data_IF_635135846769
#
_entry.id   IF_635135846769
#
_cell.length_a   1.000
_cell.length_b   1.000
_cell.length_c   1.000
_cell.angle_alpha   90.00
_cell.angle_beta   90.00
_cell.angle_gamma   90.00
#
_symmetry.space_group_name_H-M   'P 1'
#
loop_
_entity.id
_entity.type
_entity.pdbx_description
1 polymer ?
#
# COMPACT_ATOMS: atom_id res chain seq x y z
N UNK A 1 -13.20 -4.16 34.94
CA UNK A 1 -13.64 -4.29 34.02
C UNK A 1 -15.13 -3.51 33.83
N UNK A 2 -14.89 -2.57 32.92
CA UNK A 2 -16.53 -1.77 32.79
C UNK A 2 -17.64 -2.70 31.73
N UNK A 3 -18.68 -3.11 32.40
CA UNK A 3 -19.76 -3.64 31.40
C UNK A 3 -19.84 -3.13 30.00
N UNK A 4 -20.00 -2.97 28.91
CA UNK A 4 -20.08 -2.10 27.86
C UNK A 4 -21.87 -1.75 28.07
N UNK A 5 -21.86 -0.50 27.91
CA UNK A 5 -23.39 0.28 27.81
C UNK A 5 -24.30 -0.08 26.63
N UNK A 6 -25.09 -0.74 26.48
CA UNK A 6 -26.20 -0.94 25.63
C UNK A 6 -26.24 0.11 24.13
N UNK A 7 -25.50 1.18 24.00
CA UNK A 7 -25.68 1.52 22.95
C UNK A 7 -24.28 0.52 22.42
N UNK A 8 -23.41 0.57 22.79
CA UNK A 8 -21.87 -0.24 22.77
C UNK A 8 -22.09 -1.42 22.34
N UNK A 9 -22.70 -2.30 23.09
CA UNK A 9 -23.34 -3.50 22.57
C UNK A 9 -23.78 -3.62 20.77
N UNK A 10 -25.03 -3.15 21.02
CA UNK A 10 -25.63 -2.72 19.39
C UNK A 10 -24.47 -2.32 18.66
N UNK A 11 -23.84 -1.08 18.67
CA UNK A 11 -22.59 -1.24 17.67
C UNK A 11 -21.50 -2.22 17.39
N UNK A 12 -21.32 -3.36 18.71
CA UNK A 12 -20.57 -4.15 18.07
C UNK A 12 -21.32 -5.41 17.30
N UNK A 13 -22.15 -5.52 17.84
CA UNK A 13 -23.31 -6.73 17.28
C UNK A 13 -23.29 -6.10 15.50
N UNK A 14 -23.89 -4.88 15.25
CA UNK A 14 -23.71 -4.14 13.97
C UNK A 14 -22.55 -4.33 13.20
N UNK A 15 -21.12 -4.01 13.95
CA UNK A 15 -20.64 -3.97 12.91
C UNK A 15 -19.35 -5.61 12.95
N UNK A 16 -19.96 -6.67 13.67
CA UNK A 16 -19.83 -7.72 13.35
C UNK A 16 -20.63 -8.45 12.50
N UNK A 17 -22.15 -7.90 12.30
CA UNK A 17 -22.54 -8.37 11.27
C UNK A 17 -21.93 -8.23 10.04
N UNK A 18 -21.64 -6.55 9.61
CA UNK A 18 -20.90 -6.45 8.54
C UNK A 18 -19.57 -7.09 8.33
N UNK A 19 -18.58 -7.51 9.43
CA UNK A 19 -17.67 -7.71 9.25
C UNK A 19 -17.52 -9.59 8.40
N UNK A 20 -18.83 -9.88 8.33
CA UNK A 20 -19.38 -11.36 7.08
C UNK A 20 -19.54 -11.36 6.06
N UNK A 21 -19.39 -9.89 5.49
CA UNK A 21 -19.97 -9.57 4.14
C UNK A 21 -18.66 -8.71 3.47
N UNK A 22 -18.40 -7.63 4.11
CA UNK A 22 -17.39 -6.46 3.95
C UNK A 22 -15.95 -7.42 4.18
N UNK A 23 -14.64 -6.58 3.55
CA UNK A 23 -13.40 -7.14 3.02
C UNK A 23 -13.42 -8.38 2.53
N UNK A 24 -12.13 -9.30 2.84
CA UNK A 24 -12.01 -10.36 1.97
C UNK A 24 -12.74 -11.68 2.16
N UNK A 25 -14.03 -11.21 3.22
CA UNK A 25 -15.30 -11.97 3.97
C UNK A 25 -14.30 -13.68 4.22
N UNK A 26 -13.69 -13.96 5.35
CA UNK A 26 -12.69 -14.52 5.40
C UNK A 26 -13.57 -15.46 6.30
N UNK A 27 -14.18 -15.35 6.50
CA UNK A 27 -15.46 -16.55 7.40
C UNK A 27 -15.92 -17.29 6.52
N UNK A 28 -16.86 -16.59 5.40
CA UNK A 28 -17.51 -17.34 4.51
C UNK A 28 -16.32 -18.16 3.66
N UNK A 29 -15.29 -17.79 3.48
CA UNK A 29 -13.65 -18.76 2.45
C UNK A 29 -13.66 -19.96 3.95
N UNK A 30 -13.74 -19.36 5.14
CA UNK A 30 -13.42 -20.93 5.72
C UNK A 30 -14.51 -21.85 5.76
N UNK A 31 -15.49 -21.49 5.70
CA UNK A 31 -16.76 -22.25 5.45
C UNK A 31 -17.29 -22.87 4.01
N UNK A 32 -16.59 -22.28 3.19
CA UNK A 32 -16.50 -22.57 1.80
C UNK A 32 -15.41 -24.00 1.44
N UNK A 33 -14.41 -23.66 2.02
CA UNK A 33 -13.37 -24.85 1.97
C UNK A 33 -14.03 -26.05 2.36
N UNK A 34 -14.94 -26.48 3.15
CA UNK A 34 -15.96 -27.72 3.35
C UNK A 34 -17.13 -27.62 2.27
N UNK A 35 -16.94 -26.67 1.33
CA UNK A 35 -18.24 -27.18 0.01
C UNK A 35 -17.72 -27.97 -0.52
N UNK A 36 -18.99 -28.70 -1.29
CA UNK A 36 -18.16 -29.32 -3.04
C UNK A 36 -17.64 -28.57 -3.93
N UNK A 37 -17.34 -29.13 -4.45
CA UNK A 37 -15.96 -28.30 -5.41
C UNK A 37 -16.58 -27.35 -6.35
N UNK A 38 -17.48 -27.79 -7.38
CA UNK A 38 -18.33 -26.81 -8.36
C UNK A 38 -18.79 -25.60 -7.00
N UNK A 39 -19.01 -25.22 -5.99
CA UNK A 39 -19.60 -23.74 -5.29
C UNK A 39 -17.71 -23.50 -5.09
N UNK A 40 -17.07 -24.27 -4.09
CA UNK A 40 -15.91 -23.80 -4.42
C UNK A 40 -15.30 -22.77 -5.69
N UNK A 41 -15.59 -23.24 -6.83
CA UNK A 41 -15.21 -23.22 -8.01
C UNK A 41 -16.04 -21.56 -8.42
N UNK A 42 -17.12 -21.45 -7.84
CA UNK A 42 -17.94 -20.67 -8.13
C UNK A 42 -17.71 -19.38 -7.28
N UNK A 43 -17.00 -19.51 -6.01
CA UNK A 43 -16.69 -18.68 -4.90
C UNK A 43 -15.50 -18.05 -5.96
N UNK A 44 -14.44 -19.20 -6.40
CA UNK A 44 -13.05 -18.64 -6.84
C UNK A 44 -13.44 -17.59 -7.92
N UNK A 45 -14.33 -18.56 -9.15
CA UNK A 45 -14.90 -17.39 -9.97
C UNK A 45 -15.36 -15.62 -9.41
N UNK A 46 -16.02 -15.95 -8.69
CA UNK A 46 -16.62 -14.76 -8.68
C UNK A 46 -15.71 -13.45 -7.62
N UNK A 47 -14.65 -14.33 -7.05
CA UNK A 47 -13.47 -13.66 -6.16
C UNK A 47 -12.59 -13.16 -7.81
N UNK A 48 -12.46 -14.05 -8.27
CA UNK A 48 -11.92 -13.61 -9.95
C UNK A 48 -12.06 -12.48 -10.07
N UNK A 49 -13.16 -12.36 -10.67
CA UNK A 49 -14.39 -11.40 -11.13
C UNK A 49 -13.62 -9.74 -10.10
N UNK A 50 -13.79 -10.05 -8.71
CA UNK A 50 -13.20 -8.74 -7.99
C UNK A 50 -12.31 -8.28 -7.95
N UNK A 51 -11.38 -9.18 -8.12
CA UNK A 51 -9.60 -9.17 -8.08
C UNK A 51 -9.32 -8.36 -8.86
N UNK A 52 -9.98 -7.81 -10.05
CA UNK A 52 -9.60 -6.89 -11.05
C UNK A 52 -9.43 -5.42 -10.74
N UNK A 53 -10.18 -5.18 -9.24
CA UNK A 53 -9.73 -4.02 -8.62
C UNK A 53 -9.27 -4.25 -7.73
N UNK A 54 -8.59 -5.66 -7.16
CA UNK A 54 -7.75 -5.93 -6.31
C UNK A 54 -8.79 -6.47 -4.86
N UNK A 55 -10.31 -6.78 -5.20
CA UNK A 55 -11.27 -7.01 -4.01
C UNK A 55 -10.95 -8.67 -4.07
N UNK A 56 -10.86 -8.90 -2.70
CA UNK A 56 -11.14 -10.29 -2.67
C UNK A 56 -12.40 -11.07 -1.82
N UNK A 57 -13.46 -10.56 -2.99
CA UNK A 57 -14.89 -10.66 -2.15
C UNK A 57 -16.22 -11.37 -2.89
N UNK A 58 -16.21 -12.51 -2.69
CA UNK A 58 -17.32 -13.10 -3.54
C UNK A 58 -18.90 -12.45 -3.78
N UNK A 59 -19.12 -11.85 -2.86
CA UNK A 59 -20.18 -11.01 -2.81
C UNK A 59 -20.57 -9.84 -3.97
N UNK A 60 -18.89 -8.85 -3.45
CA UNK A 60 -18.53 -8.08 -4.79
C UNK A 60 -18.44 -8.43 -6.04
N UNK A 61 -17.75 -9.80 -6.12
CA UNK A 61 -17.95 -10.30 -7.38
C UNK A 61 -18.86 -10.58 -8.32
N UNK A 62 -20.06 -10.91 -7.33
CA UNK A 62 -21.48 -11.20 -7.92
C UNK A 62 -22.25 -9.76 -8.16
N UNK A 63 -21.77 -8.43 -7.72
CA UNK A 63 -22.13 -7.73 -8.07
C UNK A 63 -21.78 -7.12 -9.15
N UNK A 64 -20.61 -7.48 -9.49
CA UNK A 64 -19.68 -7.23 -10.71
C UNK A 64 -20.19 -8.16 -11.41
N UNK A 65 -20.67 -9.18 -11.87
CA UNK A 65 -21.12 -10.12 -12.99
C UNK A 65 -22.56 -9.63 -13.11
N UNK A 66 -23.15 -8.86 -12.17
CA UNK A 66 -24.12 -8.10 -12.52
C UNK A 66 -24.57 -6.95 -13.21
N UNK A 67 -23.74 -6.26 -12.87
CA UNK A 67 -23.08 -5.25 -13.66
C UNK A 67 -22.93 -5.55 -14.81
N UNK A 68 -22.21 -6.26 -15.22
CA UNK A 68 -21.43 -7.06 -16.83
C UNK A 68 -22.63 -7.00 -17.33
N UNK A 69 -23.96 -7.88 -16.54
CA UNK A 69 -24.70 -8.27 -16.96
C UNK A 69 -25.46 -7.23 -17.58
N UNK A 70 -25.61 -6.46 -17.29
CA UNK A 70 -26.45 -5.07 -17.38
C UNK A 70 -25.69 -4.40 -18.84
N UNK A 71 -24.36 -4.38 -18.57
CA UNK A 71 -23.64 -3.83 -19.44
C UNK A 71 -24.08 -4.26 -21.08
N UNK A 72 -23.91 -5.56 -21.15
CA UNK A 72 -24.08 -6.51 -22.46
C UNK A 72 -23.78 -8.21 -21.80
N UNK A 73 -24.87 -8.97 -22.33
CA UNK A 73 -24.77 -9.97 -21.75
C UNK A 73 -23.85 -11.02 -22.55
N UNK A 74 -23.56 -10.80 -23.24
CA UNK A 74 -22.58 -11.38 -24.47
C UNK A 74 -20.69 -10.96 -23.86
N UNK A 75 -20.78 -10.17 -23.34
CA UNK A 75 -19.17 -9.53 -22.90
C UNK A 75 -19.31 -10.02 -21.23
N UNK A 76 -20.89 -10.17 -21.11
CA UNK A 76 -20.36 -11.01 -19.42
C UNK A 76 -20.32 -12.61 -19.61
N UNK A 77 -20.66 -13.45 -20.38
CA UNK A 77 -20.47 -14.54 -20.73
C UNK A 77 -18.95 -15.00 -21.48
N UNK A 78 -18.54 -13.72 -21.87
CA UNK A 78 -17.47 -14.40 -22.25
C UNK A 78 -16.32 -13.71 -21.39
N UNK A 79 -16.43 -12.76 -20.24
CA UNK A 79 -15.72 -12.59 -19.40
C UNK A 79 -15.89 -13.81 -18.15
N UNK A 80 -16.92 -14.65 -17.93
CA UNK A 80 -17.12 -15.71 -17.22
C UNK A 80 -16.37 -16.51 -17.94
N UNK A 81 -16.66 -16.99 -19.00
CA UNK A 81 -15.63 -17.92 -19.14
C UNK A 81 -14.09 -18.41 -19.56
N UNK A 82 -13.68 -16.69 -19.69
CA UNK A 82 -12.25 -16.41 -19.49
C UNK A 82 -11.89 -16.78 -18.03
N UNK A 83 -12.32 -15.96 -17.14
CA UNK A 83 -12.31 -16.44 -15.63
C UNK A 83 -12.82 -17.96 -15.45
N UNK A 84 -13.08 -18.68 -15.61
CA UNK A 84 -13.63 -19.97 -15.36
C UNK A 84 -12.30 -20.26 -15.84
N UNK A 85 -12.21 -20.60 -17.20
CA UNK A 85 -10.67 -21.58 -17.93
C UNK A 85 -9.49 -21.03 -17.26
N UNK A 86 -9.19 -19.56 -17.13
CA UNK A 86 -8.46 -19.32 -16.22
C UNK A 86 -8.15 -19.98 -14.98
N UNK A 87 -9.35 -20.30 -14.73
CA UNK A 87 -9.52 -21.29 -12.76
C UNK A 87 -8.99 -22.01 -12.86
N UNK A 88 -9.47 -23.05 -13.86
CA UNK A 88 -9.84 -24.35 -14.10
C UNK A 88 -7.92 -24.31 -14.88
N UNK A 89 -7.17 -23.93 -15.54
CA UNK A 89 -5.98 -23.80 -16.27
C UNK A 89 -4.43 -23.88 -14.90
N UNK A 90 -5.16 -22.89 -13.92
CA UNK A 90 -4.13 -22.62 -12.61
C UNK A 90 -4.23 -24.20 -11.74
N UNK A 91 -5.46 -24.58 -11.79
CA UNK A 91 -6.05 -26.38 -11.12
C UNK A 91 -4.88 -26.96 -11.98
N UNK A 92 -4.96 -27.26 -13.53
CA UNK A 92 -4.58 -28.38 -14.18
C UNK A 92 -3.26 -28.12 -13.96
N UNK A 93 -2.41 -27.07 -13.67
CA UNK A 93 -0.66 -26.93 -13.68
C UNK A 93 -0.51 -26.74 -12.57
N UNK A 94 -1.53 -27.00 -11.02
CA UNK A 94 -0.93 -27.33 -10.01
C UNK A 94 -0.35 -25.88 -8.91
N UNK A 95 -1.13 -24.64 -9.70
CA UNK A 95 -0.64 -23.34 -9.05
C UNK A 95 -1.25 -23.32 -7.48
N UNK A 96 -0.53 -22.32 -6.56
CA UNK A 96 -1.33 -22.46 -4.89
C UNK A 96 -2.58 -22.38 -5.26
N UNK A 97 -2.84 -23.33 -4.25
CA UNK A 97 -4.55 -23.26 -3.94
C UNK A 97 -4.82 -21.93 -2.79
N UNK A 98 -3.77 -21.53 -2.34
CA UNK A 98 -4.74 -20.23 -1.79
C UNK A 98 -5.06 -19.16 -2.56
N UNK A 99 -3.90 -18.66 -3.68
CA UNK A 99 -4.07 -17.69 -4.13
C UNK A 99 -5.49 -17.97 -5.03
N UNK A 100 -5.14 -19.33 -5.73
CA UNK A 100 -6.83 -19.76 -6.60
C UNK A 100 -7.30 -19.64 -5.67
N UNK A 101 -7.62 -19.64 -5.18
CA UNK A 101 -9.09 -19.56 -3.64
C UNK A 101 -9.28 -18.11 -3.69
N UNK A 102 -8.55 -17.49 -3.39
CA UNK A 102 -8.68 -15.85 -3.32
C UNK A 102 -8.83 -14.98 -4.67
N UNK A 103 -9.16 -15.81 -5.83
CA UNK A 103 -9.27 -15.39 -7.33
C UNK A 103 -7.80 -14.60 -7.77
N UNK A 104 -7.19 -14.82 -7.92
CA UNK A 104 -5.84 -14.50 -8.07
C UNK A 104 -5.24 -14.87 -9.63
N UNK A 105 -5.99 -16.28 -10.01
CA UNK A 105 -5.45 -16.36 -10.83
C UNK A 105 -6.84 -16.81 -11.82
N UNK A 106 -8.18 -15.75 -11.97
CA UNK A 106 -9.16 -15.55 -12.37
C UNK A 106 -9.11 -14.14 -13.21
N UNK A 107 -8.86 -13.36 -12.49
CA UNK A 107 -8.52 -11.77 -12.94
C UNK A 107 -8.11 -11.65 -14.13
N UNK A 108 -7.18 -11.83 -14.28
CA UNK A 108 -7.11 -11.90 -16.10
C UNK A 108 -7.31 -12.44 -17.29
N UNK A 109 -8.02 -13.43 -16.62
CA UNK A 109 -8.67 -14.60 -17.80
C UNK A 109 -9.99 -14.03 -17.94
N UNK A 110 -10.92 -13.16 -16.86
CA UNK A 110 -12.12 -11.91 -17.02
C UNK A 110 -11.84 -10.80 -18.09
N UNK A 111 -10.56 -10.24 -17.50
CA UNK A 111 -10.31 -9.15 -18.61
C UNK A 111 -10.06 -9.47 -20.17
N UNK A 112 -9.39 -10.65 -20.41
CA UNK A 112 -8.95 -11.40 -21.92
C UNK A 112 -10.33 -11.52 -22.02
N UNK A 113 -10.89 -12.12 -21.55
CA UNK A 113 -12.53 -12.82 -22.25
C UNK A 113 -13.20 -11.25 -22.13
N UNK A 114 -13.70 -10.39 -21.30
CA UNK A 114 -14.31 -9.72 -22.20
C UNK A 114 -13.73 -8.58 -22.76
N UNK A 115 -12.35 -8.47 -22.82
CA UNK A 115 -11.80 -7.08 -24.05
C UNK A 115 -11.64 -7.94 -25.45
N UNK A 116 -11.56 -9.16 -25.31
CA UNK A 116 -11.87 -10.09 -26.79
C UNK A 116 -12.98 -9.49 -27.42
N UNK A 117 -14.26 -9.70 -26.98
CA UNK A 117 -15.55 -9.75 -26.74
C UNK A 117 -15.59 -8.06 -27.31
N UNK A 118 -15.24 -7.01 -26.59
CA UNK A 118 -14.93 -5.89 -26.77
C UNK A 118 -14.54 -5.17 -28.26
N UNK A 119 -13.73 -6.03 -28.60
CA UNK A 119 -12.65 -5.87 -29.63
C UNK A 119 -12.62 -6.40 -30.58
N UNK A 120 -13.97 -6.95 -30.97
CA UNK A 120 -14.16 -8.47 -31.81
C UNK A 120 -15.43 -7.62 -32.97
N UNK A 121 -14.50 -7.21 -34.70
CA UNK A 121 -15.19 -6.86 -35.49
C UNK A 121 -16.59 -7.40 -35.79
N UNK A 122 -16.99 -8.54 -34.99
CA UNK A 122 -17.97 -9.79 -35.03
C UNK A 122 -19.27 -9.63 -34.48
N UNK A 123 -19.35 -8.55 -33.78
CA UNK A 123 -19.82 -8.44 -32.48
C UNK A 123 -20.53 -9.52 -32.13
N UNK A 124 -21.49 -9.00 -31.11
CA UNK A 124 -22.37 -9.93 -30.51
C UNK A 124 -22.22 -11.45 -31.09
N UNK A 125 -22.54 -12.56 -30.31
CA UNK A 125 -23.06 -13.69 -30.14
C UNK A 125 -22.41 -14.80 -31.21
N UNK A 126 -21.55 -13.65 -31.88
CA UNK A 126 -20.31 -14.90 -32.44
C UNK A 126 -19.65 -15.59 -31.43
N UNK A 127 -19.75 -16.83 -31.37
CA UNK A 127 -19.56 -18.02 -30.69
C UNK A 127 -18.59 -18.91 -30.95
N UNK A 128 -18.13 -18.69 -31.95
CA UNK A 128 -16.31 -19.13 -32.87
C UNK A 128 -15.15 -18.08 -31.84
N UNK A 129 -15.56 -16.80 -31.28
CA UNK A 129 -14.61 -16.54 -30.67
C UNK A 129 -14.26 -17.26 -29.10
N UNK A 130 -15.23 -17.82 -28.89
CA UNK A 130 -15.43 -18.82 -27.37
C UNK A 130 -13.87 -19.42 -27.17
N UNK A 131 -13.81 -20.04 -28.28
CA UNK A 131 -12.24 -20.72 -28.77
C UNK A 131 -11.15 -20.11 -28.27
N UNK A 132 -10.82 -19.02 -29.10
CA UNK A 132 -9.19 -18.28 -29.08
C UNK A 132 -9.66 -17.42 -27.48
N UNK A 133 -10.54 -17.24 -26.73
CA UNK A 133 -10.82 -16.72 -25.33
C UNK A 133 -10.18 -17.76 -23.92
N UNK A 134 -11.52 -19.06 -24.89
CA UNK A 134 -10.64 -19.81 -23.91
C UNK A 134 -9.23 -20.53 -23.39
N UNK A 135 -8.68 -20.54 -25.00
CA UNK A 135 -7.31 -20.31 -25.23
C UNK A 135 -6.24 -19.38 -24.59
N UNK A 136 -6.32 -18.46 -24.67
CA UNK A 136 -5.66 -17.22 -24.40
C UNK A 136 -6.21 -16.97 -22.89
N UNK A 137 -7.28 -17.38 -22.20
CA UNK A 137 -7.44 -17.75 -20.72
C UNK A 137 -6.56 -18.30 -19.82
N UNK A 138 -6.58 -19.57 -20.83
CA UNK A 138 -5.90 -20.43 -20.26
C UNK A 138 -4.43 -20.85 -20.11
N UNK A 139 -4.04 -19.49 -21.23
CA UNK A 139 -2.55 -18.75 -21.28
C UNK A 139 -2.09 -17.65 -19.60
N UNK A 140 -3.04 -17.34 -19.28
CA UNK A 140 -3.25 -16.46 -17.73
C UNK A 140 -2.55 -16.75 -16.67
N UNK A 141 -2.55 -18.43 -16.39
CA UNK A 141 -1.57 -18.56 -15.15
C UNK A 141 -0.46 -19.15 -15.01
N UNK A 142 -0.26 -19.38 -16.79
CA UNK A 142 1.32 -19.19 -17.01
C UNK A 142 2.28 -18.25 -17.50
N UNK A 143 1.31 -16.97 -17.36
CA UNK A 143 2.19 -15.46 -17.83
C UNK A 143 1.99 -15.15 -16.29
N UNK A 144 1.08 -15.27 -16.16
CA UNK A 144 1.38 -15.02 -14.32
C UNK A 144 2.53 -15.69 -13.45
N UNK A 145 2.85 -17.15 -13.48
CA UNK A 145 3.75 -17.57 -12.56
C UNK A 145 4.83 -17.06 -13.74
N UNK A 146 5.16 -16.75 -14.51
CA UNK A 146 6.31 -16.40 -15.30
C UNK A 146 6.53 -14.71 -14.61
N UNK A 147 6.10 -14.37 -14.75
CA UNK A 147 6.16 -12.51 -14.29
C UNK A 147 6.05 -12.58 -13.08
N UNK A 148 5.24 -13.23 -12.21
CA UNK A 148 5.50 -13.96 -10.56
C UNK A 148 7.36 -13.84 -10.04
N UNK A 149 7.83 -14.93 -10.95
CA UNK A 149 9.17 -15.41 -10.57
C UNK A 149 10.10 -14.56 -10.62
N UNK A 150 9.61 -13.57 -11.32
CA UNK A 150 10.42 -12.36 -11.36
C UNK A 150 10.17 -11.27 -10.63
N UNK A 151 8.78 -10.80 -10.28
CA UNK A 151 8.20 -10.02 -10.00
C UNK A 151 8.56 -10.44 -8.16
N UNK A 152 8.67 -11.04 -7.76
CA UNK A 152 8.60 -11.76 -6.21
C UNK A 152 9.97 -11.60 -5.82
N UNK A 153 11.31 -11.18 -6.53
CA UNK A 153 12.38 -10.38 -5.96
C UNK A 153 12.45 -9.14 -5.51
N UNK A 154 11.26 -8.55 -5.86
CA UNK A 154 11.41 -7.06 -5.57
C UNK A 154 9.81 -6.97 -4.48
N UNK A 155 9.56 -7.85 -4.38
CA UNK A 155 8.48 -7.86 -3.46
C UNK A 155 6.94 -7.14 -4.31
N UNK A 156 7.13 -7.62 -5.32
CA UNK A 156 6.24 -6.59 -6.32
C UNK A 156 4.86 -8.00 -7.04
N UNK A 157 3.48 -6.99 -7.10
CA UNK A 157 2.27 -8.16 -7.69
C UNK A 157 2.67 -8.26 -9.27
N UNK A 158 2.20 -9.34 -9.64
CA UNK A 158 1.92 -8.82 -11.59
C UNK A 158 0.70 -7.98 -12.06
N UNK A 159 0.19 -7.81 -11.20
CA UNK A 159 -1.40 -7.15 -11.63
C UNK A 159 -2.08 -7.42 -12.97
N UNK A 160 -2.31 -6.89 -13.52
CA UNK A 160 -3.11 -7.23 -15.28
C UNK A 160 -1.96 -6.99 -16.00
N UNK A 161 -1.04 -7.57 -15.72
CA UNK A 161 0.01 -7.79 -17.07
C UNK A 161 0.05 -9.25 -18.05
N UNK A 162 -0.70 -9.91 -17.23
CA UNK A 162 -0.93 -11.20 -18.08
C UNK A 162 -2.04 -11.12 -19.28
N UNK A 163 -2.87 -9.91 -18.59
CA UNK A 163 -3.80 -9.65 -19.50
C UNK A 163 -3.82 -8.93 -20.54
N UNK A 164 -2.93 -8.03 -20.39
CA UNK A 164 -1.87 -6.93 -21.36
C UNK A 164 -1.46 -7.42 -22.70
N UNK A 165 -0.65 -8.62 -21.92
CA UNK A 165 -0.02 -9.12 -22.69
C UNK A 165 -0.76 -10.39 -23.65
N UNK A 166 -1.74 -11.22 -23.25
CA UNK A 166 -2.19 -11.70 -23.92
C UNK A 166 -3.51 -11.63 -24.97
N UNK A 167 -4.35 -10.22 -24.57
CA UNK A 167 -5.20 -9.31 -25.56
C UNK A 167 -4.34 -9.08 -26.08
N UNK A 168 -3.11 -8.33 -25.92
CA UNK A 168 -2.13 -7.30 -27.15
C UNK A 168 -2.31 -8.64 -28.09
N UNK A 169 -1.53 -9.73 -27.74
CA UNK A 169 -1.23 -10.86 -28.23
C UNK A 169 -1.99 -11.66 -29.55
N UNK A 170 -3.03 -11.45 -28.75
CA UNK A 170 -4.22 -12.28 -29.64
C UNK A 170 -5.03 -11.19 -30.90
N UNK A 171 -5.01 -9.64 -30.55
CA UNK A 171 -4.64 -8.66 -31.03
C UNK A 171 -3.94 -8.33 -32.43
N UNK A 172 -2.39 -8.93 -32.35
CA UNK A 172 -1.68 -8.80 -33.34
C UNK A 172 -1.87 -9.62 -33.91
N UNK A 173 -1.98 -10.95 -33.90
CA UNK A 173 -1.92 -12.24 -34.60
C UNK A 173 -3.26 -12.10 -35.57
N UNK A 174 -4.34 -11.97 -35.03
CA UNK A 174 -5.34 -11.37 -35.61
C UNK A 174 -5.59 -10.27 -36.84
N UNK A 175 -5.43 -8.90 -35.94
CA UNK A 175 -5.75 -7.74 -36.66
C UNK A 175 -6.94 -7.55 -37.02
N UNK A 176 -7.08 -6.24 -37.53
CA UNK A 176 -8.03 -5.86 -38.50
C UNK A 176 -8.63 -6.62 -39.61
N UNK A 177 -7.97 -7.10 -40.29
CA UNK A 177 -8.00 -8.15 -41.79
C UNK A 177 -8.16 -9.63 -41.28
N UNK A 178 -8.47 -9.91 -40.39
CA UNK A 178 -8.24 -11.56 -40.73
C UNK A 178 -9.70 -12.06 -40.17
N UNK A 179 -9.67 -12.69 -41.55
CA UNK A 179 -11.35 -13.51 -41.94
C UNK A 179 -12.05 -14.21 -40.66
N UNK A 180 -11.41 -14.79 -39.76
CA UNK A 180 -12.50 -15.24 -38.29
C UNK A 180 -12.57 -14.73 -37.95
N UNK A 181 -11.50 -13.64 -37.12
CA UNK A 181 -11.47 -13.38 -35.90
C UNK A 181 -11.01 -11.67 -36.22
N UNK A 182 -11.66 -10.91 -37.17
CA UNK A 182 -11.39 -9.45 -37.50
C UNK A 182 -11.26 -8.79 -35.83
N UNK A 183 -10.25 -7.89 -36.02
CA UNK A 183 -10.27 -6.82 -34.22
C UNK A 183 -11.37 -5.66 -34.81
N UNK A 184 -11.35 -4.61 -33.98
CA UNK A 184 -11.67 -3.20 -34.27
C UNK A 184 -10.98 -2.83 -34.98
N UNK A 185 -10.66 -1.77 -35.39
CA UNK A 185 -9.66 -0.75 -36.48
C UNK A 185 -9.30 0.00 -35.91
N UNK A 186 -7.93 0.53 -35.06
CA UNK A 186 -7.29 1.25 -34.30
C UNK A 186 -6.51 1.99 -35.01
N UNK A 187 -6.73 3.24 -35.07
CA UNK A 187 -5.13 4.03 -36.00
C UNK A 187 -4.55 5.19 -34.91
N UNK A 188 -3.52 5.44 -35.72
CA UNK A 188 -3.27 6.79 -34.85
C UNK A 188 -3.97 8.66 -35.47
N UNK A 189 -3.90 8.95 -34.42
CA UNK A 189 -4.58 10.45 -34.97
C UNK A 189 -3.75 11.04 -35.74
N UNK A 190 -4.43 11.21 -37.13
CA UNK A 190 -3.78 11.94 -37.99
C UNK A 190 -3.57 13.69 -37.85
N UNK A 191 -4.87 14.28 -37.41
CA UNK A 191 -5.17 15.92 -37.42
C UNK A 191 -5.68 16.32 -36.01
N UNK A 192 -5.95 17.10 -35.55
CA UNK A 192 -5.55 17.82 -33.95
C UNK A 192 -6.90 18.04 -34.00
N UNK A 193 -7.60 17.15 -32.89
CA UNK A 193 -9.38 17.48 -32.70
C UNK A 193 -9.46 18.74 -32.71
N UNK A 194 -10.84 19.17 -33.28
CA UNK A 194 -11.50 20.31 -33.13
C UNK A 194 -12.71 20.74 -31.88
N UNK A 195 -11.64 21.68 -30.57
CA UNK A 195 -12.60 20.97 -29.35
C UNK A 195 -13.22 22.43 -28.90
N UNK A 196 -14.05 22.54 -28.95
CA UNK A 196 -15.21 24.05 -29.02
C UNK A 196 -15.29 24.17 -26.89
N UNK A 197 -14.57 24.56 -26.38
CA UNK A 197 -14.98 24.50 -25.13
C UNK A 197 -16.48 25.06 -24.15
N UNK A 198 -16.59 25.91 -25.82
CA UNK A 198 -18.33 26.00 -25.04
C UNK A 198 -19.35 25.13 -25.19
N UNK A 199 -18.65 24.19 -25.99
CA UNK A 199 -19.53 22.59 -25.86
C UNK A 199 -20.09 21.68 -24.90
N UNK A 200 -18.70 22.37 -23.79
CA UNK A 200 -18.16 20.95 -22.55
C UNK A 200 -19.76 21.23 -21.84
N UNK A 201 -20.26 19.26 -22.18
CA UNK A 201 -21.41 18.94 -21.05
C UNK A 201 -20.82 18.37 -19.90
N UNK A 202 -21.30 19.47 -19.10
CA UNK A 202 -20.95 18.92 -17.09
C UNK A 202 -21.34 17.64 -16.81
N UNK A 203 -22.96 17.77 -17.07
CA UNK A 203 -23.48 16.46 -16.79
C UNK A 203 -22.48 15.31 -17.33
N UNK A 204 -21.95 15.35 -18.33
CA UNK A 204 -21.22 14.24 -19.21
C UNK A 204 -19.83 13.96 -18.46
N UNK A 205 -19.07 15.10 -17.95
CA UNK A 205 -18.17 15.39 -16.95
C UNK A 205 -18.45 14.31 -15.66
N UNK A 206 -19.27 14.62 -15.26
CA UNK A 206 -20.14 14.12 -13.59
C UNK A 206 -20.20 12.60 -14.17
N UNK A 207 -20.84 11.81 -15.33
CA UNK A 207 -20.75 10.73 -15.38
C UNK A 207 -19.62 9.97 -15.81
N UNK A 208 -18.66 10.68 -16.67
CA UNK A 208 -17.08 10.04 -16.75
C UNK A 208 -16.78 9.41 -16.00
N UNK A 209 -17.43 9.52 -14.15
CA UNK A 209 -16.36 9.23 -12.80
C UNK A 209 -16.52 7.86 -12.73
N UNK A 210 -17.87 7.16 -13.19
CA UNK A 210 -18.35 6.21 -13.10
C UNK A 210 -18.52 5.50 -14.07
N UNK A 211 -18.27 5.99 -15.49
CA UNK A 211 -17.98 5.20 -16.74
C UNK A 211 -16.67 5.04 -16.36
N UNK A 212 -15.57 5.48 -15.92
CA UNK A 212 -13.97 5.25 -15.82
C UNK A 212 -14.25 4.37 -15.26
N UNK A 213 -14.58 3.76 -14.09
CA UNK A 213 -14.55 2.74 -13.00
C UNK A 213 -15.24 1.41 -14.05
N UNK A 214 -16.32 2.05 -14.58
CA UNK A 214 -17.13 0.62 -15.78
C UNK A 214 -15.77 0.44 -16.60
N UNK A 215 -15.08 1.38 -16.93
CA UNK A 215 -14.19 1.16 -18.02
C UNK A 215 -12.98 0.12 -17.74
N UNK A 216 -12.52 -0.06 -16.80
CA UNK A 216 -11.60 -0.95 -15.97
C UNK A 216 -12.14 -3.02 -16.30
N UNK A 217 -13.52 -2.51 -17.18
CA UNK A 217 -13.85 -3.85 -16.99
C UNK A 217 -14.33 -3.27 -18.81
N UNK A 218 -13.69 -2.52 -19.50
CA UNK A 218 -14.70 -2.46 -20.93
C UNK A 218 -16.01 -2.04 -21.02
N UNK A 219 -16.59 -1.29 -19.63
CA UNK A 219 -17.68 -1.29 -19.77
C UNK A 219 -18.18 0.33 -19.68
N UNK A 220 -19.04 0.94 -20.87
CA UNK A 220 -19.20 2.35 -20.90
C UNK A 220 -20.31 2.60 -20.18
N UNK A 221 -21.17 1.55 -19.54
CA UNK A 221 -22.51 2.65 -19.23
C UNK A 221 -22.43 3.39 -17.95
N UNK A 222 -22.85 4.23 -17.79
CA UNK A 222 -23.04 5.15 -16.07
C UNK A 222 -23.24 4.20 -14.99
N UNK A 223 -24.33 3.33 -15.33
CA UNK A 223 -25.13 2.13 -14.47
C UNK A 223 -24.09 1.30 -13.77
N UNK A 224 -23.82 0.54 -15.33
CA UNK A 224 -22.73 -0.60 -14.56
C UNK A 224 -21.33 -0.28 -13.61
N UNK A 225 -21.01 0.79 -13.93
CA UNK A 225 -19.99 2.12 -12.95
C UNK A 225 -20.69 2.30 -11.57
N UNK A 226 -21.21 2.26 -11.37
CA UNK A 226 -22.15 2.80 -10.61
C UNK A 226 -22.63 1.71 -9.70
N UNK A 227 -22.70 0.57 -10.05
CA UNK A 227 -22.62 -0.66 -9.42
C UNK A 227 -21.71 -1.42 -9.33
N UNK A 228 -20.55 -0.92 -10.06
CA UNK A 228 -19.33 -1.57 -9.43
C UNK A 228 -18.59 -0.79 -8.19
N UNK A 229 -18.99 0.76 -7.93
CA UNK A 229 -18.70 1.56 -7.00
C UNK A 229 -19.62 0.89 -5.65
N UNK A 230 -20.54 0.75 -5.83
CA UNK A 230 -21.18 -0.28 -4.87
C UNK A 230 -20.70 -1.56 -4.45
N UNK A 231 -20.27 -2.26 -5.52
CA UNK A 231 -19.47 -3.31 -5.30
C UNK A 231 -18.66 -3.27 -4.43
N UNK A 232 -17.54 -2.52 -4.85
CA UNK A 232 -16.15 -1.78 -4.20
C UNK A 232 -16.62 -1.10 -2.32
N UNK A 233 -17.64 -0.36 -2.56
CA UNK A 233 -17.92 0.25 -0.81
C UNK A 233 -18.25 -1.28 -0.16
N UNK A 234 -18.86 -1.90 -0.75
CA UNK A 234 -19.59 -2.93 0.26
C UNK A 234 -18.05 -4.01 0.75
N UNK A 235 -17.16 -4.33 -0.20
CA UNK A 235 -15.80 -4.63 0.34
C UNK A 235 -14.97 -3.69 0.98
N UNK A 236 -14.46 -2.53 1.00
CA UNK A 236 -13.68 -1.43 1.35
C UNK A 236 -14.06 -0.10 1.13
N UNK A 237 -14.43 0.79 1.57
CA UNK A 237 -14.62 2.20 1.74
C UNK A 237 -13.85 2.82 1.12
N UNK A 238 -12.23 2.81 1.50
CA UNK A 238 -11.09 3.02 1.40
C UNK A 238 -11.20 2.95 -0.21
N UNK A 239 -10.54 1.46 -0.70
CA UNK A 239 -10.86 1.57 -1.93
C UNK A 239 -11.76 2.23 -3.13
N UNK A 240 -13.11 1.91 -2.62
CA UNK A 240 -14.37 2.47 -3.39
C UNK A 240 -13.90 4.07 -3.26
N UNK A 241 -13.65 5.11 -2.50
CA UNK A 241 -13.24 6.39 -2.04
C UNK A 241 -11.77 6.70 -3.29
N UNK A 242 -10.97 5.78 -3.73
CA UNK A 242 -9.53 5.89 -4.20
C UNK A 242 -9.80 5.67 -5.32
N UNK A 243 -11.09 4.72 -5.57
CA UNK A 243 -11.82 4.70 -7.06
C UNK A 243 -12.13 5.65 -7.79
N UNK A 244 -13.04 6.71 -7.21
CA UNK A 244 -14.00 7.50 -7.29
C UNK A 244 -12.58 8.61 -7.84
N UNK A 245 -11.82 8.50 -6.83
CA UNK A 245 -10.96 9.94 -7.14
C UNK A 245 -9.96 9.83 -8.39
N UNK A 246 -9.15 8.47 -8.16
CA UNK A 246 -8.34 7.84 -9.76
C UNK A 246 -9.58 8.83 -11.01
N UNK A 247 -10.57 7.92 -11.12
CA UNK A 247 -11.79 8.22 -11.83
C UNK A 247 -11.70 9.34 -12.40
N UNK A 248 -12.05 10.47 -11.43
CA UNK A 248 -11.60 11.94 -11.50
C UNK A 248 -10.66 12.87 -11.94
N UNK A 249 -9.55 12.20 -11.16
CA UNK A 249 -7.95 13.35 -11.89
C UNK A 249 -7.88 12.51 -12.77
N UNK A 250 -8.17 11.51 -13.33
CA UNK A 250 -7.91 11.06 -15.20
C UNK A 250 -9.07 12.05 -15.88
N UNK A 251 -10.25 12.16 -15.39
CA UNK A 251 -10.78 13.06 -16.32
C UNK A 251 -10.35 14.49 -15.84
N UNK A 252 -10.27 15.14 -14.94
CA UNK A 252 -9.25 16.46 -14.94
C UNK A 252 -7.98 15.65 -16.09
N UNK A 253 -7.31 15.31 -16.05
CA UNK A 253 -5.90 15.74 -16.60
C UNK A 253 -6.28 15.23 -18.11
N UNK A 254 -7.49 14.38 -17.94
CA UNK A 254 -7.78 14.80 -19.79
C UNK A 254 -8.21 15.69 -20.27
N UNK A 255 -8.92 17.13 -19.38
CA UNK A 255 -9.31 18.37 -19.61
C UNK A 255 -8.00 19.21 -19.58
N UNK A 256 -7.33 18.61 -18.61
CA UNK A 256 -5.91 19.49 -18.78
C UNK A 256 -4.76 19.58 -20.11
N UNK A 257 -4.91 18.35 -20.59
CA UNK A 257 -4.13 17.85 -21.75
C UNK A 257 -5.05 18.25 -23.30
N UNK A 258 -6.34 18.87 -22.86
CA UNK A 258 -7.28 19.23 -24.62
C UNK A 258 -7.62 17.78 -25.01
N UNK A 259 -7.94 16.85 -24.28
CA UNK A 259 -8.67 15.46 -24.68
C UNK A 259 -9.70 15.88 -25.88
N UNK A 260 -10.09 15.17 -26.76
CA UNK A 260 -11.57 15.23 -26.94
C UNK A 260 -12.93 14.85 -26.05
N UNK A 261 -13.46 15.84 -25.81
CA UNK A 261 -14.56 15.96 -25.32
C UNK A 261 -15.17 14.24 -24.99
N UNK A 262 -15.35 13.43 -26.09
CA UNK A 262 -15.88 12.54 -26.21
C UNK A 262 -14.98 11.25 -25.58
N UNK A 263 -13.61 11.53 -25.53
CA UNK A 263 -12.63 10.00 -24.91
C UNK A 263 -12.93 10.04 -23.43
N UNK A 264 -12.95 11.78 -23.14
CA UNK A 264 -13.13 12.23 -21.36
C UNK A 264 -14.77 11.21 -21.20
N UNK A 265 -15.53 11.73 -21.93
CA UNK A 265 -16.96 10.80 -21.42
C UNK A 265 -16.88 9.71 -21.49
N UNK A 266 -16.72 8.98 -22.09
CA UNK A 266 -16.21 7.78 -22.07
C UNK A 266 -15.48 6.74 -21.66
N UNK A 267 -14.85 7.84 -20.60
CA UNK A 267 -14.30 7.20 -19.43
C UNK A 267 -12.79 6.61 -19.80
N UNK A 268 -12.16 7.09 -20.56
CA UNK A 268 -10.81 6.42 -21.40
C UNK A 268 -9.90 7.20 -20.61
N UNK A 269 -9.96 8.47 -19.96
CA UNK A 269 -8.59 8.94 -18.94
C UNK A 269 -8.87 8.45 -17.74
N UNK A 270 -9.92 7.79 -17.29
CA UNK A 270 -10.44 7.26 -15.51
C UNK A 270 -9.77 6.09 -15.40
N UNK A 271 -9.92 4.93 -16.06
CA UNK A 271 -10.47 3.71 -16.00
C UNK A 271 -8.36 3.16 -15.44
N UNK A 272 -7.70 3.55 -16.05
CA UNK A 272 -5.79 3.33 -15.66
C UNK A 272 -6.13 4.04 -14.75
N UNK A 273 -6.16 5.08 -14.02
CA UNK A 273 -6.11 6.20 -12.81
C UNK A 273 -7.06 5.59 -11.62
N UNK A 274 -7.94 5.28 -11.86
CA UNK A 274 -8.40 3.64 -10.68
C UNK A 274 -7.56 3.24 -10.48
N UNK A 275 -7.25 2.15 -11.10
CA UNK A 275 -6.51 0.81 -10.65
C UNK A 275 -5.16 1.44 -9.98
N UNK A 276 -4.39 2.64 -10.68
CA UNK A 276 -3.47 3.30 -10.04
C UNK A 276 -3.83 4.09 -8.57
N UNK A 277 -4.85 4.78 -8.64
CA UNK A 277 -5.20 5.05 -7.21
C UNK A 277 -4.83 4.30 -6.30
N UNK A 278 -6.03 3.17 -6.25
CA UNK A 278 -6.41 2.18 -5.97
C UNK A 278 -5.29 1.12 -4.80
N UNK A 279 -3.95 1.31 -6.03
CA UNK A 279 -3.29 0.41 -6.05
C UNK A 279 -2.33 0.66 -4.75
N UNK A 280 -1.97 2.19 -5.00
CA UNK A 280 -1.10 3.04 -3.99
C UNK A 280 -1.66 3.33 -2.51
N UNK A 281 -3.16 3.95 -3.10
CA UNK A 281 -3.97 4.60 -1.70
C UNK A 281 -4.72 3.46 -0.61
N UNK A 282 -3.81 2.69 -0.03
CA UNK A 282 -3.88 1.73 0.90
C UNK A 282 -4.12 0.26 0.50
N UNK A 283 -3.73 -0.18 -0.64
CA UNK A 283 -3.70 -2.02 -0.92
C UNK A 283 -2.04 -1.80 -0.34
N UNK A 284 -1.33 -1.56 -1.20
CA UNK A 284 0.06 -2.00 -1.53
C UNK A 284 0.99 -1.12 -0.48
N UNK A 285 0.54 -0.03 -0.55
CA UNK A 285 1.03 1.38 0.55
C UNK A 285 0.27 1.07 2.24
N UNK A 286 0.85 1.38 3.26
CA UNK A 286 -0.26 1.84 4.25
C UNK A 286 -0.37 3.23 4.31
N UNK A 287 -2.04 3.13 4.23
CA UNK A 287 -2.72 4.64 3.53
C UNK A 287 -2.30 5.51 5.13
N UNK A 288 -1.65 6.59 4.59
CA UNK A 288 -1.17 8.15 5.41
C UNK A 288 -1.47 8.96 4.56
N UNK A 289 -1.56 10.15 5.13
CA UNK A 289 -1.76 11.42 4.32
C UNK A 289 -0.59 11.19 2.74
N UNK A 290 0.43 11.13 3.50
CA UNK A 290 1.79 10.58 2.42
C UNK A 290 1.16 9.92 1.28
N UNK A 291 0.66 8.90 1.71
CA UNK A 291 0.54 7.93 0.38
C UNK A 291 -0.76 8.29 -0.22
N UNK A 292 -1.86 9.21 0.76
CA UNK A 292 -2.92 9.76 -0.12
C UNK A 292 -2.50 10.56 -1.16
N UNK A 293 -1.48 11.22 -0.91
CA UNK A 293 -0.90 12.55 -1.60
C UNK A 293 -0.09 11.66 -2.96
N UNK A 294 0.47 10.77 -2.24
CA UNK A 294 1.71 9.93 -3.41
C UNK A 294 0.07 8.95 -4.58
N UNK A 295 -0.73 8.75 -3.73
CA UNK A 295 -1.71 8.20 -4.91
C UNK A 295 -2.28 8.90 -5.90
N UNK A 296 -2.64 9.91 -5.55
CA UNK A 296 -3.14 11.10 -6.45
C UNK A 296 -2.00 11.71 -7.39
N UNK A 297 -1.05 11.70 -7.36
CA UNK A 297 0.06 11.33 -7.93
C UNK A 297 0.58 10.77 -9.03
N UNK A 298 0.63 9.44 -8.29
CA UNK A 298 0.49 8.14 -9.34
C UNK A 298 -0.34 8.28 -10.29
N UNK A 299 -2.30 9.00 -9.72
CA UNK A 299 -3.19 8.83 -11.00
C UNK A 299 -2.57 9.80 -11.64
N UNK A 300 -2.52 10.92 -11.46
CA UNK A 300 -2.14 11.83 -12.70
C UNK A 300 -0.94 11.32 -13.39
N UNK A 301 0.18 10.49 -12.67
CA UNK A 301 1.19 10.12 -13.65
C UNK A 301 0.86 8.79 -14.87
N UNK A 302 -0.27 8.19 -14.19
CA UNK A 302 -0.93 7.44 -15.00
C UNK A 302 -1.90 7.64 -15.99
N UNK A 303 -2.25 9.20 -16.18
CA UNK A 303 -3.09 9.36 -16.88
C UNK A 303 -2.45 9.92 -18.43
N UNK A 304 -1.19 10.98 -17.65
CA UNK A 304 -0.21 11.27 -19.16
C UNK A 304 0.05 10.09 -19.99
N UNK A 305 0.62 8.98 -19.38
CA UNK A 305 1.39 7.71 -19.49
C UNK A 305 -0.18 6.72 -20.02
N UNK A 306 -1.46 7.16 -20.13
CA UNK A 306 -2.09 6.31 -20.64
C UNK A 306 -2.06 6.74 -21.77
N UNK A 307 -2.29 8.28 -22.29
CA UNK A 307 -2.16 9.10 -23.32
C UNK A 307 -0.83 8.70 -24.24
N UNK A 308 0.35 8.58 -23.24
CA UNK A 308 1.15 8.01 -23.98
C UNK A 308 1.72 6.72 -24.67
N UNK A 309 1.18 5.92 -24.05
CA UNK A 309 0.92 4.61 -24.49
C UNK A 309 0.13 4.39 -25.81
N UNK A 310 -1.54 4.70 -25.49
CA UNK A 310 -2.41 5.06 -26.19
C UNK A 310 -1.63 5.20 -27.74
N UNK A 311 -1.33 6.56 -27.95
CA UNK A 311 -0.21 7.67 -29.22
C UNK A 311 0.30 5.73 -29.83
N UNK A 312 1.29 4.98 -28.77
CA UNK A 312 1.82 4.29 -29.39
C UNK A 312 1.42 3.14 -29.65
N UNK A 313 0.86 2.94 -29.05
CA UNK A 313 0.11 1.31 -29.55
C UNK A 313 -0.86 1.87 -30.73
N UNK A 314 -1.63 2.49 -30.96
CA UNK A 314 -1.97 2.53 -31.71
C UNK A 314 -1.91 2.78 -33.28
N UNK A 315 -0.54 3.06 -33.23
CA UNK A 315 0.38 2.79 -34.64
C UNK A 315 0.56 1.50 -35.12
N UNK A 316 0.47 0.02 -34.09
CA UNK A 316 0.52 -0.63 -34.11
C UNK A 316 -0.99 -1.36 -34.11
N UNK A 317 -2.05 -0.37 -34.38
CA UNK A 317 -3.42 -0.89 -34.14
C UNK A 317 -4.15 -1.41 -32.92
N UNK A 318 -3.18 -1.12 -31.41
CA UNK A 318 -3.79 -1.76 -31.01
C UNK A 318 -4.24 -1.03 -29.53
N UNK A 319 -5.25 -1.05 -28.61
CA UNK A 319 -5.25 -0.16 -27.71
C UNK A 319 -4.40 -0.29 -26.44
N UNK A 320 -4.63 1.05 -25.83
CA UNK A 320 -3.37 0.54 -24.37
C UNK A 320 -4.06 -0.48 -23.28
N UNK A 321 -4.55 -0.60 -23.03
CA UNK A 321 -5.63 -1.81 -22.15
C UNK A 321 -5.08 -1.23 -20.85
N UNK A 322 -4.72 -1.84 -20.16
CA UNK A 322 -3.70 -1.42 -18.68
C UNK A 322 -2.99 -1.66 -18.39
N UNK A 323 -1.92 -1.53 -19.32
CA UNK A 323 -0.58 -1.02 -19.41
C UNK A 323 -0.24 -0.25 -18.73
N UNK A 324 -0.65 1.04 -18.75
CA UNK A 324 -0.49 2.37 -17.81
C UNK A 324 -0.33 2.41 -16.69
N UNK A 325 -1.73 1.78 -16.01
CA UNK A 325 -1.72 1.08 -14.64
C UNK A 325 -0.49 0.59 -14.74
N UNK A 326 -0.35 -0.92 -14.92
CA UNK A 326 1.04 -1.80 -14.74
C UNK A 326 2.08 -0.94 -14.38
N UNK A 327 2.73 -0.05 -15.46
CA UNK A 327 3.63 0.63 -15.21
C UNK A 327 3.45 1.92 -14.52
N UNK A 328 2.76 2.50 -14.68
CA UNK A 328 2.59 3.94 -13.52
C UNK A 328 2.68 2.49 -11.81
N UNK A 329 1.95 1.78 -11.33
CA UNK A 329 1.88 1.36 -10.39
C UNK A 329 2.98 1.06 -9.88
N UNK A 330 3.83 -0.26 -10.83
CA UNK A 330 4.88 -1.20 -10.27
C UNK A 330 6.14 0.29 -10.39
N UNK A 331 6.48 1.17 -11.03
CA UNK A 331 7.65 2.46 -10.96
C UNK A 331 6.95 2.80 -9.36
N UNK A 332 6.25 3.00 -9.22
CA UNK A 332 5.60 3.99 -7.92
C UNK A 332 5.76 2.72 -6.93
N UNK A 333 5.62 1.34 -6.92
CA UNK A 333 6.27 0.80 -5.66
C UNK A 333 7.40 0.31 -5.45
N UNK A 334 7.98 0.81 -6.98
CA UNK A 334 10.04 0.36 -6.73
C UNK A 334 10.37 2.00 -5.51
N UNK A 335 9.45 3.19 -5.99
CA UNK A 335 10.19 4.28 -4.94
C UNK A 335 10.73 3.40 -3.63
N UNK A 336 12.36 4.33 -3.44
CA UNK A 336 12.61 3.97 -2.20
C UNK A 336 12.82 5.67 -1.54
N UNK A 337 12.37 5.53 -0.11
CA UNK A 337 12.32 7.15 -0.06
C UNK A 337 12.56 6.77 2.24
N UNK A 338 13.31 7.81 2.38
CA UNK A 338 14.12 7.65 3.71
C UNK A 338 13.03 8.05 4.92
N UNK A 339 12.00 8.36 4.45
CA UNK A 339 10.80 8.77 5.05
C UNK A 339 9.92 7.49 5.78
N UNK A 340 9.62 7.50 7.26
CA UNK A 340 8.76 5.91 7.54
C UNK A 340 7.48 6.63 7.44
N UNK A 341 6.95 7.50 7.01
CA UNK A 341 5.52 7.51 6.91
C UNK A 341 5.02 6.98 5.19
N UNK A 342 5.84 6.84 4.32
CA UNK A 342 5.75 5.90 3.04
C UNK A 342 6.10 4.62 3.12
N UNK A 343 4.86 3.72 3.84
CA UNK A 343 5.29 2.30 4.15
C UNK A 343 4.75 1.25 2.93
N UNK A 344 5.25 0.21 2.71
CA UNK A 344 4.96 -0.45 1.68
C UNK A 344 5.18 -1.85 2.14
N UNK A 345 3.93 -2.19 1.74
CA UNK A 345 3.39 -3.57 2.86
C UNK A 345 3.94 -4.62 1.96
N UNK A 346 4.61 -5.62 2.33
CA UNK A 346 4.75 -7.43 2.43
C UNK A 346 4.04 -7.59 1.58
N UNK A 347 3.69 -8.20 0.13
CA UNK A 347 3.04 -8.55 -0.19
C UNK A 347 2.30 -9.90 0.14
N UNK A 348 2.87 -10.52 1.10
CA UNK A 348 2.13 -11.82 1.91
C UNK A 348 1.41 -11.30 3.15
N UNK A 349 1.04 -9.80 3.25
CA UNK A 349 0.27 -9.34 4.54
C UNK A 349 -0.66 -8.49 3.75
N UNK A 350 -0.84 -8.22 2.36
CA UNK A 350 -1.93 -7.32 1.84
C UNK A 350 -3.29 -8.13 1.76
N UNK A 351 -4.29 -7.59 2.14
CA UNK A 351 -5.72 -7.32 1.77
C UNK A 351 -6.69 -6.62 1.52
N UNK A 352 -6.79 -5.74 2.54
CA UNK A 352 -7.44 -4.84 2.16
C UNK A 352 -7.34 -3.09 3.14
N UNK A 353 -7.35 -2.13 2.07
CA UNK A 353 -7.33 -0.49 3.12
C UNK A 353 -7.06 -1.07 4.45
N UNK A 354 -8.27 -0.94 5.31
CA UNK A 354 -8.80 -0.62 6.89
C UNK A 354 -7.87 -1.75 7.40
N UNK A 355 -7.29 -3.22 6.88
CA UNK A 355 -6.92 -3.80 7.89
C UNK A 355 -5.54 -3.71 7.30
N UNK A 356 -4.91 -3.75 6.42
CA UNK A 356 -3.53 -2.76 6.04
C UNK A 356 -3.52 -1.64 7.13
N UNK A 357 -3.78 -1.26 7.20
CA UNK A 357 -3.93 0.29 7.83
C UNK A 357 -3.75 -0.15 9.59
N UNK A 358 -4.65 -1.35 9.64
CA UNK A 358 -4.37 -2.01 11.32
C UNK A 358 -2.94 -2.69 11.68
N UNK A 359 -2.37 -3.58 10.71
CA UNK A 359 -1.50 -4.09 10.07
C UNK A 359 -0.17 -2.51 10.64
N UNK A 360 0.02 -1.90 10.03
CA UNK A 360 0.89 -0.69 9.89
C UNK A 360 0.83 0.04 11.32
N UNK A 361 -0.44 0.17 12.02
CA UNK A 361 -0.35 0.58 13.44
C UNK A 361 0.31 -0.26 14.21
N UNK A 362 -0.02 -1.44 14.31
CA UNK A 362 0.85 -2.92 15.10
C UNK A 362 1.96 -2.56 14.93
N UNK A 363 2.50 -2.73 13.92
CA UNK A 363 4.17 -3.06 13.63
C UNK A 363 4.72 -1.35 14.08
N UNK A 364 4.29 0.02 14.01
CA UNK A 364 4.50 0.88 14.50
C UNK A 364 4.33 0.94 16.09
N UNK A 365 3.36 0.46 16.70
CA UNK A 365 3.47 0.13 17.74
C UNK A 365 4.84 -0.59 18.88
N UNK A 366 4.60 -1.85 18.22
CA UNK A 366 5.56 -2.87 18.31
C UNK A 366 7.06 -2.25 18.44
N UNK A 367 7.86 -1.40 17.52
CA UNK A 367 8.89 -0.57 16.88
C UNK A 367 8.47 0.31 18.22
N UNK A 368 8.24 1.25 18.20
CA UNK A 368 7.87 2.02 19.75
C UNK A 368 8.23 1.31 21.09
N UNK A 369 7.71 0.55 21.13
CA UNK A 369 7.75 -0.34 22.35
C UNK A 369 9.42 -1.44 22.67
N UNK A 370 9.90 -1.51 21.95
CA UNK A 370 11.27 -2.17 21.44
C UNK A 370 12.18 -1.35 21.94
N UNK A 371 11.74 -0.12 21.20
CA UNK A 371 12.73 1.72 21.33
C UNK A 371 13.18 2.22 22.62
N UNK A 372 11.87 1.97 23.32
CA UNK A 372 11.52 2.10 25.05
C UNK A 372 12.42 1.10 25.96
N UNK A 373 12.03 -0.14 25.51
CA UNK A 373 13.02 -1.36 26.15
C UNK A 373 14.49 -0.91 26.29
N UNK A 374 14.99 -0.45 24.91
CA UNK A 374 16.31 -0.26 24.59
C UNK A 374 16.54 1.07 25.25
N UNK A 375 16.11 2.21 25.21
CA UNK A 375 16.50 2.43 25.73
C UNK A 375 16.33 2.35 27.17
N UNK A 376 15.60 1.96 28.12
CA UNK A 376 15.59 1.83 29.41
C UNK A 376 17.08 0.63 29.97
N UNK A 377 17.17 -0.35 28.85
CA UNK A 377 18.13 -0.70 29.11
C UNK A 377 19.73 -0.21 29.22
N UNK A 378 19.42 0.36 28.26
CA UNK A 378 20.76 1.71 27.95
C UNK A 378 21.05 2.17 29.46
N UNK A 379 19.63 2.83 29.59
CA UNK A 379 19.85 3.79 30.68
C UNK A 379 19.99 2.84 32.36
N UNK A 380 19.99 1.73 32.02
CA UNK A 380 20.31 0.83 33.28
C UNK A 380 21.31 0.56 33.15
N UNK A 381 21.48 0.34 32.18
CA UNK A 381 23.35 0.13 32.17
C UNK A 381 24.45 1.03 32.06
N UNK A 382 24.15 2.17 31.86
CA UNK A 382 24.79 3.73 32.29
C UNK A 382 24.67 3.98 33.83
N UNK A 383 23.62 3.60 34.28
CA UNK A 383 23.29 3.99 35.65
C UNK A 383 24.57 2.74 36.43
N UNK A 384 24.75 1.86 36.11
CA UNK A 384 25.03 0.49 36.97
C UNK A 384 26.56 1.24 36.69
N UNK A 385 27.14 1.64 35.53
CA UNK A 385 28.44 2.00 34.89
C UNK A 385 28.57 3.43 36.16
N UNK A 386 27.78 4.33 36.72
CA UNK A 386 27.68 5.29 37.30
C UNK A 386 28.70 4.67 38.80
N UNK A 387 27.84 3.67 39.24
CA UNK A 387 27.33 3.37 40.31
C UNK A 387 28.48 2.81 40.82
N UNK A 388 29.70 1.70 39.68
CA UNK A 388 30.96 1.74 39.59
C UNK A 388 31.67 2.11 39.61
N UNK A 389 31.93 2.99 39.09
CA UNK A 389 32.71 4.17 38.78
C UNK A 389 32.67 5.03 40.18
N UNK A 390 31.49 5.34 40.67
CA UNK A 390 31.60 6.00 42.13
C UNK A 390 32.29 4.84 43.13
N UNK A 391 31.71 3.85 43.25
CA UNK A 391 32.53 2.52 44.05
C UNK A 391 34.09 2.57 44.08
N UNK A 392 34.34 2.28 42.46
CA UNK A 392 35.81 2.70 42.31
C UNK A 392 36.63 4.06 42.97
N UNK A 393 35.91 5.00 42.77
CA UNK A 393 36.59 6.01 43.03
C UNK A 393 36.61 6.40 45.07
N UNK A 394 35.30 5.95 45.60
CA UNK A 394 35.35 6.14 46.86
C UNK A 394 36.39 5.01 47.26
N UNK A 395 36.81 4.02 46.33
CA UNK A 395 38.23 2.73 47.04
C UNK A 395 39.02 3.44 46.98
N UNK A 396 39.78 4.20 45.80
CA UNK A 396 40.74 5.08 45.55
C UNK A 396 41.26 6.18 46.63
N UNK A 397 40.22 7.03 47.01
CA UNK A 397 40.13 8.15 48.24
C UNK A 397 40.75 7.07 49.72
N UNK A 398 39.64 5.87 50.13
CA UNK A 398 40.04 5.08 51.42
C UNK A 398 41.30 4.76 51.10
N UNK A 399 42.25 4.24 49.25
CA UNK A 399 43.26 3.62 50.02
C UNK A 399 44.28 4.77 49.92
N UNK A 400 44.17 6.03 49.31
CA UNK A 400 45.00 7.51 49.42
C UNK A 400 45.17 8.12 50.96
N UNK A 401 43.85 7.81 51.60
CA UNK A 401 43.86 7.74 52.94
C UNK A 401 44.40 7.20 54.10
N UNK A 402 44.53 6.29 53.54
CA UNK A 402 45.09 4.87 54.61
C UNK A 402 46.95 5.20 53.92
N UNK A 403 46.83 5.42 53.26
CA UNK A 403 48.56 5.58 52.35
C UNK A 403 49.23 7.12 53.83
N UNK A 404 48.18 7.82 53.36
CA UNK A 404 48.48 8.92 54.13
C UNK A 404 48.65 8.76 55.81
N UNK A 405 47.45 8.04 56.44
CA UNK A 405 47.96 7.72 57.61
C UNK A 405 49.03 6.83 58.00
N UNK A 406 49.32 5.64 56.99
CA UNK A 406 50.78 5.50 57.12
C UNK A 406 51.84 6.29 57.06
N UNK A 407 51.56 7.35 56.41
CA UNK A 407 52.70 7.98 56.14
C UNK A 407 52.88 8.56 57.82
N UNK A 408 51.79 9.62 58.01
CA UNK A 408 51.75 10.49 58.97
C UNK A 408 52.37 9.60 60.61
N UNK A 409 51.73 8.17 60.46
CA UNK A 409 52.32 7.46 61.47
C UNK A 409 53.65 7.43 61.57
N UNK A 410 54.67 7.22 60.24
CA UNK A 410 55.87 6.92 60.20
C UNK A 410 56.52 8.20 60.26
N UNK A 411 55.67 9.29 60.09
CA UNK A 411 56.15 10.70 60.76
C UNK A 411 56.44 11.32 61.85
N UNK A 412 55.20 10.30 62.42
CA UNK A 412 55.28 10.72 64.14
C UNK A 412 56.39 9.49 64.79
N UNK A 413 56.30 8.38 64.56
CA UNK A 413 57.65 7.48 64.72
C UNK A 413 58.69 7.83 65.07
N UNK A 414 58.60 8.76 63.42
CA UNK A 414 60.45 9.48 63.34
C UNK A 414 60.34 11.09 64.47
N UNK A 415 59.15 11.39 64.65
CA UNK A 415 59.63 12.70 65.30
C UNK A 415 59.49 12.08 66.87
N UNK A 416 58.96 10.69 67.32
CA UNK A 416 59.67 10.14 68.62
C UNK A 416 60.88 9.61 68.79
N UNK A 417 61.52 9.57 67.91
CA UNK A 417 63.00 9.20 68.02
C UNK A 417 63.91 10.40 67.82
N UNK A 418 63.67 11.63 67.70
CA UNK A 418 64.40 13.12 67.83
C UNK A 418 64.30 13.79 69.20
N UNK A 419 63.45 13.05 70.16
CA UNK A 419 62.69 14.21 71.14
C UNK A 419 63.36 13.30 72.31
N UNK A 420 64.89 12.84 72.68
CA UNK A 420 65.26 12.64 73.83
C UNK A 420 66.49 12.73 73.69
N UNK A 421 67.33 14.17 73.18
CA UNK A 421 68.50 14.52 74.62
C UNK A 421 68.60 15.93 74.31
N UNK A 422 68.84 16.57 75.60
CA UNK A 422 69.66 18.16 76.25
C UNK A 422 69.43 19.10 75.60
N UNK A 423 68.89 19.86 77.24
CA UNK A 423 69.93 21.25 77.90
C UNK A 423 68.95 22.23 77.14
N UNK A 424 68.10 23.41 78.09
CA UNK A 424 68.78 24.29 78.85
C UNK A 424 68.71 25.47 78.38
N UNK A 425 68.45 26.49 77.77
CA UNK A 425 69.03 27.86 78.59
C UNK A 425 67.56 28.71 77.69
N UNK A 426 67.12 29.99 78.94
CA UNK A 426 66.29 30.78 78.90
C UNK A 426 66.70 31.81 78.01
N UNK A 427 65.75 32.87 77.41
CA UNK A 427 65.29 34.39 77.23
C UNK A 427 64.34 34.36 76.37
N UNK A 428 64.36 35.68 77.57
CA UNK A 428 62.44 36.59 77.12
C UNK A 428 62.86 37.02 75.71
N UNK A 429 61.95 37.84 74.69
CA UNK A 429 61.49 38.91 74.83
C UNK A 429 59.75 39.09 73.97
N UNK A 430 59.44 40.17 74.32
CA UNK A 430 58.13 40.73 74.12
C UNK A 430 57.34 40.96 72.55
N UNK A 431 56.26 40.73 72.54
CA UNK A 431 55.36 41.69 72.09
C UNK A 431 55.73 42.59 70.65
N UNK A 432 54.60 42.62 70.08
CA UNK A 432 53.72 43.40 69.09
C UNK A 432 54.49 43.17 67.72
N UNK A 433 53.10 43.38 66.42
CA UNK A 433 51.24 43.09 66.41
C UNK A 433 51.24 43.66 65.08
N UNK A 434 49.88 43.69 65.14
CA UNK A 434 48.58 44.29 64.03
C UNK A 434 48.64 43.93 62.69
N UNK A 435 47.86 43.48 62.34
CA UNK A 435 46.93 43.34 60.58
C UNK A 435 45.91 42.98 60.54
N UNK A 436 44.77 43.21 60.45
CA UNK A 436 43.09 42.77 60.32
C UNK A 436 43.54 43.15 58.69
N UNK A 437 42.14 43.26 58.26
CA UNK A 437 41.28 42.81 56.70
C UNK A 437 41.89 42.17 55.79
N UNK A 438 40.60 42.08 55.06
CA UNK A 438 39.15 42.33 54.59
C UNK A 438 39.46 40.63 54.05
N UNK A 439 37.23 40.26 54.35
CA UNK A 439 35.69 40.09 53.69
C UNK A 439 36.14 40.30 51.94
N UNK A 440 35.00 39.42 51.73
CA UNK A 440 33.88 39.21 50.76
C UNK A 440 33.05 38.42 50.27
N UNK A 441 32.62 37.73 49.50
CA UNK A 441 31.11 37.33 49.28
C UNK A 441 31.93 36.22 47.90
N UNK A 442 30.35 35.36 47.17
CA UNK A 442 28.92 35.98 47.44
C UNK A 442 28.48 34.58 46.70
N UNK A 443 27.38 33.97 47.63
CA UNK A 443 25.88 33.81 47.18
C UNK A 443 25.81 31.92 46.08
N UNK A 444 24.89 31.90 46.60
CA UNK A 444 24.17 30.83 45.87
C UNK A 444 23.35 31.48 44.55
N UNK A 445 22.88 30.89 43.49
CA UNK A 445 21.94 31.29 42.77
C UNK A 445 20.97 29.96 41.70
N UNK A 446 19.81 29.87 42.09
CA UNK A 446 18.62 29.12 41.82
C UNK A 446 18.00 29.83 40.37
N UNK A 447 18.20 29.52 39.14
CA UNK A 447 17.23 29.49 38.41
C UNK A 447 17.14 28.76 37.04
N UNK A 448 15.21 29.18 36.84
CA UNK A 448 13.79 28.21 36.57
C UNK A 448 14.42 28.18 34.75
N UNK A 449 13.68 26.64 34.71
CA UNK A 449 12.73 26.62 33.11
C UNK A 449 11.83 28.05 33.01
N UNK A 450 12.13 27.96 31.51
CA UNK A 450 11.79 28.79 30.52
C UNK A 450 11.44 27.97 29.21
N UNK A 451 10.26 28.28 28.88
CA UNK A 451 9.24 28.02 27.82
C UNK A 451 9.56 29.07 26.66
N UNK A 452 9.68 28.36 25.46
CA UNK A 452 9.41 29.59 24.25
C UNK A 452 8.72 28.91 23.00
N UNK A 453 7.35 29.38 22.99
CA UNK A 453 6.74 29.74 21.87
C UNK A 453 6.58 28.43 20.33
#
# INVERSE_FOLDING_TARGET
MKTPTNPQRARACFLKGISYFSGDMKVFGKWMEKQFFLLQLLDWVLRGAAQVMFVNNPLSGLIIFAGLILQNYWWALNGFVGTLFATISALILQQNRGAIAAGLYGYNGILVGLLMAVFSNKGDWYWWLLLPNIFMSMMCPIVSSALASINSRWDLPVFTLPFNILVCLHMVATGHYNHNFPQVLIQPRSELPNITWAEIDVAKLFTSVPVGIGQVYGCDKPWTGGIFIISLFISSPITCAHAVLGSAVGMVSGLALAAPFGDIYFGLWGYNCVLACIAIGGMFYALTWQVHLLAITCAFFCAYLSAAIANIMSTFGLPACTWPFCLSALTFLLLTTGTNKIFKLPLAKVTYPEKNLGFFWKLKKQEKMERAKKAEKEGNEQQKAIEENIILNEKEQLRLEHERMEKGMAESEASEDENDETHVEDHWVEQQGTGDEEIGHNDLTEVTLGDHD
#
